data_IF_843956169786
#
_entry.id   IF_843956169786
#
_cell.length_a   1.000
_cell.length_b   1.000
_cell.length_c   1.000
_cell.angle_alpha   90.00
_cell.angle_beta   90.00
_cell.angle_gamma   90.00
#
_symmetry.space_group_name_H-M   'P 1'
#
loop_
_entity.id
_entity.type
_entity.pdbx_description
1 polymer ?
#
# COMPACT_ATOMS: atom_id res chain seq x y z
N UNK A 1 9.55 -33.08 -3.78
CA UNK A 1 8.56 -32.14 -4.48
C UNK A 1 7.42 -31.05 -3.91
N UNK A 2 7.76 -31.07 -2.29
CA UNK A 2 7.45 -30.20 -1.49
C UNK A 2 7.51 -28.80 -1.58
N UNK A 3 8.79 -28.16 -1.51
CA UNK A 3 8.78 -27.29 -1.36
C UNK A 3 8.67 -25.90 -2.64
N UNK A 4 8.33 -26.47 -4.06
CA UNK A 4 8.17 -25.87 -5.08
C UNK A 4 6.41 -25.25 -5.07
N UNK A 5 5.87 -26.08 -4.46
CA UNK A 5 4.20 -25.45 -4.52
C UNK A 5 3.75 -24.71 -3.22
N UNK A 6 5.10 -24.57 -2.13
CA UNK A 6 5.03 -23.72 -1.46
C UNK A 6 5.17 -22.18 -1.53
N UNK A 7 6.44 -22.11 -2.47
CA UNK A 7 7.11 -21.31 -3.39
C UNK A 7 6.24 -20.57 -4.39
N UNK A 8 5.21 -20.88 -4.77
CA UNK A 8 4.44 -20.69 -5.84
C UNK A 8 2.82 -19.84 -5.34
N UNK A 9 2.79 -20.58 -4.43
CA UNK A 9 1.51 -19.96 -3.30
C UNK A 9 1.71 -18.83 -2.76
N UNK A 10 3.39 -18.72 -2.09
CA UNK A 10 3.02 -17.94 -0.94
C UNK A 10 3.67 -16.08 -2.18
N UNK A 11 4.49 -16.80 -3.38
CA UNK A 11 4.90 -15.50 -4.62
C UNK A 11 3.32 -14.71 -4.99
N UNK A 12 1.86 -16.07 -4.91
CA UNK A 12 1.12 -15.23 -5.36
C UNK A 12 0.43 -14.43 -4.50
N UNK A 13 0.53 -14.71 -3.27
CA UNK A 13 0.12 -14.10 -2.05
C UNK A 13 0.39 -12.62 -1.97
N UNK A 14 1.79 -12.63 -2.46
CA UNK A 14 2.57 -11.38 -2.31
C UNK A 14 2.45 -10.59 -3.03
N UNK A 15 1.70 -10.90 -4.49
CA UNK A 15 1.44 -10.05 -5.69
C UNK A 15 0.01 -9.76 -5.12
N UNK A 16 -1.06 -10.63 -4.60
CA UNK A 16 -2.28 -10.25 -4.20
C UNK A 16 -2.10 -8.88 -3.56
N UNK A 17 -0.88 -9.16 -2.30
CA UNK A 17 -1.38 -7.57 -1.01
C UNK A 17 -0.71 -6.58 -1.63
N UNK A 18 0.54 -6.65 -2.39
CA UNK A 18 0.66 -5.61 -2.77
C UNK A 18 -0.02 -4.80 -3.81
N UNK A 19 -0.85 -5.39 -4.69
CA UNK A 19 -2.42 -5.26 -5.68
C UNK A 19 -2.57 -4.29 -4.64
N UNK A 20 -3.48 -4.79 -3.49
CA UNK A 20 -4.08 -4.55 -2.77
C UNK A 20 -3.46 -2.78 -1.49
N UNK A 21 -2.70 -3.25 -1.37
CA UNK A 21 -1.42 -1.72 -1.05
C UNK A 21 -1.92 -0.81 -2.14
N UNK A 22 -1.08 -1.21 -3.49
CA UNK A 22 -1.11 -0.16 -4.59
C UNK A 22 -2.37 0.67 -4.59
N UNK A 23 -3.90 -0.18 -4.35
CA UNK A 23 -4.83 0.30 -4.72
C UNK A 23 -5.31 0.98 -3.11
N UNK A 24 -4.98 0.46 -2.19
CA UNK A 24 -5.47 1.52 -0.85
C UNK A 24 -4.43 2.67 -0.72
N UNK A 25 -3.23 2.73 -1.65
CA UNK A 25 -2.63 4.26 -1.58
C UNK A 25 -3.14 5.17 -2.31
N UNK A 26 -3.75 4.73 -3.50
CA UNK A 26 -4.37 5.38 -4.42
C UNK A 26 -5.60 6.49 -3.58
N UNK A 27 -6.52 5.11 -3.23
CA UNK A 27 -7.44 5.64 -2.23
C UNK A 27 -7.08 6.86 -0.73
N UNK A 28 -5.86 6.57 -0.47
CA UNK A 28 -5.36 7.49 0.60
C UNK A 28 -4.73 9.07 -0.07
N UNK A 29 -4.63 8.93 -1.27
CA UNK A 29 -4.11 9.86 -2.41
C UNK A 29 -5.51 11.04 -2.28
N UNK A 30 -6.72 10.08 -2.87
CA UNK A 30 -7.60 10.61 -3.56
C UNK A 30 -8.43 11.32 -2.10
N UNK A 31 -8.40 10.53 -1.10
CA UNK A 31 -8.93 11.39 0.79
C UNK A 31 -8.55 12.26 1.11
N UNK A 32 -7.03 12.19 0.80
CA UNK A 32 -6.47 13.49 1.40
C UNK A 32 -6.43 14.68 0.13
N UNK A 33 -6.19 14.68 -0.32
CA UNK A 33 -6.62 15.54 -1.47
C UNK A 33 -8.23 16.37 -1.50
N UNK A 34 -9.40 15.67 -1.18
CA UNK A 34 -10.90 15.42 -1.40
C UNK A 34 -10.66 16.56 0.53
N UNK A 35 -9.99 16.05 1.00
CA UNK A 35 -9.88 16.82 2.77
C UNK A 35 -8.98 18.07 2.68
N UNK A 36 -8.00 18.05 1.93
CA UNK A 36 -7.48 19.29 1.64
C UNK A 36 -8.03 20.42 0.80
N UNK A 37 -8.85 19.47 -0.03
CA UNK A 37 -9.30 21.06 -1.20
C UNK A 37 -10.95 21.39 -1.00
N UNK A 38 -11.93 20.34 -0.44
CA UNK A 38 -12.88 20.54 -0.07
C UNK A 38 -13.40 20.58 0.83
N UNK A 39 -12.84 20.31 2.12
CA UNK A 39 -12.92 20.13 3.34
C UNK A 39 -12.54 21.05 4.27
N UNK A 40 -11.29 21.67 3.29
CA UNK A 40 -10.04 22.54 4.22
C UNK A 40 -9.83 21.92 5.27
N UNK A 41 -9.36 20.69 5.74
CA UNK A 41 -9.48 20.34 6.86
C UNK A 41 -8.01 19.80 7.05
N UNK A 42 -7.20 20.51 7.59
CA UNK A 42 -5.76 19.89 7.73
C UNK A 42 -5.58 19.01 9.34
N UNK A 43 -6.08 19.08 10.00
CA UNK A 43 -5.94 18.13 11.02
C UNK A 43 -5.87 16.74 10.64
N UNK A 44 -6.37 16.40 10.04
CA UNK A 44 -6.02 14.87 8.98
C UNK A 44 -5.37 14.60 8.30
N UNK A 45 -5.12 15.93 7.58
CA UNK A 45 -3.84 15.77 6.48
C UNK A 45 -2.54 15.15 6.89
N UNK A 46 -2.34 15.17 8.26
CA UNK A 46 -0.73 14.83 8.82
C UNK A 46 -0.62 13.24 8.96
N UNK A 47 -1.86 12.98 9.95
CA UNK A 47 -1.82 11.29 10.12
C UNK A 47 -2.40 10.52 8.27
N UNK A 48 -2.84 10.98 7.57
CA UNK A 48 -3.27 10.33 6.18
C UNK A 48 -1.77 10.61 5.58
N UNK A 49 -0.74 11.61 5.92
CA UNK A 49 0.41 11.55 4.93
C UNK A 49 1.48 10.57 5.95
N UNK A 50 1.47 10.26 6.87
CA UNK A 50 1.98 9.50 7.52
C UNK A 50 1.98 7.53 6.75
N UNK A 51 0.37 7.59 7.12
CA UNK A 51 -0.63 6.60 6.25
C UNK A 51 0.38 6.39 4.40
N UNK A 52 0.10 7.49 3.81
CA UNK A 52 0.69 7.01 2.60
C UNK A 52 2.12 7.09 2.74
N UNK A 53 3.19 7.24 3.17
CA UNK A 53 4.38 7.15 3.32
C UNK A 53 4.51 5.96 3.98
N UNK A 54 3.66 5.36 4.42
CA UNK A 54 3.74 3.89 5.53
C UNK A 54 3.64 2.80 4.17
N UNK A 55 2.48 3.11 3.54
CA UNK A 55 2.04 1.99 2.23
C UNK A 55 3.47 2.12 1.36
N UNK A 56 3.66 3.30 1.20
CA UNK A 56 4.79 3.06 0.04
C UNK A 56 6.14 2.59 0.43
N UNK A 57 6.35 2.86 2.21
CA UNK A 57 7.76 1.70 2.31
C UNK A 57 7.68 0.56 2.57
N UNK A 58 5.76 0.00 3.00
CA UNK A 58 5.98 -1.46 2.89
C UNK A 58 5.63 -1.84 1.21
N UNK A 59 4.71 -1.11 0.22
CA UNK A 59 5.12 -1.65 -1.23
C UNK A 59 6.66 -1.51 -1.60
N UNK A 60 7.44 -0.63 -1.34
CA UNK A 60 9.02 -1.27 -1.47
C UNK A 60 9.77 -2.05 -0.85
N UNK A 61 9.44 -2.77 0.18
CA UNK A 61 9.83 -4.02 0.60
C UNK A 61 9.32 -4.99 0.49
N UNK A 62 8.19 -5.21 0.11
CA UNK A 62 7.52 -6.00 -0.70
C UNK A 62 7.96 -6.74 -2.00
N UNK A 63 8.22 -5.28 -2.57
CA UNK A 63 8.41 -5.47 -3.86
C UNK A 63 10.03 -5.97 -4.50
N UNK A 64 10.70 -5.44 -3.07
CA UNK A 64 12.42 -6.02 -3.45
C UNK A 64 12.58 -7.49 -2.89
N UNK A 65 11.61 -7.96 -2.07
CA UNK A 65 11.18 -9.22 -1.67
C UNK A 65 10.84 -10.32 -2.60
N UNK A 66 9.99 -9.98 -4.03
CA UNK A 66 9.40 -10.46 -4.87
C UNK A 66 10.36 -10.50 -6.03
N UNK A 67 11.10 -9.42 -6.62
CA UNK A 67 12.49 -9.60 -7.27
C UNK A 67 13.95 -10.09 -6.71
#
# INVERSE_FOLDING_TARGET
MRNEFDSTNFKKEQRFILLVLAIALIIQIIVAGLYFFVEKQTVLLFPMFLGILASFTGIGRLSQLNN
#
